data_IF_511803530654
#
_entry.id   IF_511803530654
#
_cell.length_a   1.000
_cell.length_b   1.000
_cell.length_c   1.000
_cell.angle_alpha   90.00
_cell.angle_beta   90.00
_cell.angle_gamma   90.00
#
_symmetry.space_group_name_H-M   'P 1'
#
loop_
_entity.id
_entity.type
_entity.pdbx_description
1 polymer ?
#
# COMPACT_ATOMS: atom_id res chain seq x y z
N UNK A 1 -11.35 9.23 2.94
CA UNK A 1 -10.16 8.70 3.99
C UNK A 1 -11.01 7.41 4.74
N UNK A 2 -10.48 6.15 5.41
CA UNK A 2 -11.38 5.37 6.31
C UNK A 2 -9.90 5.05 7.23
N UNK A 3 -10.76 4.76 8.56
CA UNK A 3 -9.20 4.10 9.41
C UNK A 3 -9.34 2.96 10.40
N UNK A 4 -8.91 1.92 9.61
CA UNK A 4 -8.99 0.60 10.25
C UNK A 4 -8.54 0.21 11.62
N UNK A 5 -9.03 -0.11 12.64
CA UNK A 5 -8.47 -0.64 13.75
C UNK A 5 -8.66 0.59 14.91
N UNK A 6 -7.51 0.54 16.16
CA UNK A 6 -7.56 1.69 17.20
C UNK A 6 -6.14 1.79 17.83
N UNK A 7 -5.69 2.95 17.99
CA UNK A 7 -4.42 3.25 18.97
C UNK A 7 -3.21 2.60 17.69
N UNK A 8 -2.15 1.98 18.32
CA UNK A 8 -1.10 1.68 17.46
C UNK A 8 -1.38 0.63 16.23
N UNK A 9 -2.64 -0.14 16.19
CA UNK A 9 -3.05 -0.78 15.20
C UNK A 9 -3.49 0.09 14.03
N UNK A 10 -3.41 1.06 14.18
CA UNK A 10 -4.53 2.09 12.82
C UNK A 10 -3.97 2.19 11.63
N UNK A 11 -4.79 1.59 10.86
CA UNK A 11 -4.05 1.69 9.16
C UNK A 11 -5.36 2.43 8.43
N UNK A 12 -4.99 3.89 8.02
CA UNK A 12 -5.39 4.59 7.40
C UNK A 12 -5.70 4.19 5.58
N UNK A 13 -6.88 4.00 5.41
CA UNK A 13 -7.10 3.78 4.03
C UNK A 13 -7.73 4.69 3.20
N UNK A 14 -6.72 5.09 2.09
CA UNK A 14 -6.64 6.16 0.95
C UNK A 14 -7.25 5.61 -0.36
N UNK A 15 -8.82 5.64 -0.65
CA UNK A 15 -8.74 5.43 -2.29
C UNK A 15 -8.85 6.44 -3.05
N UNK A 16 -8.18 6.20 -4.27
CA UNK A 16 -8.40 7.60 -4.81
C UNK A 16 -9.45 6.76 -6.20
N UNK A 17 -9.91 7.50 -6.53
CA UNK A 17 -10.77 7.28 -7.90
C UNK A 17 -9.99 7.08 -8.82
N UNK A 18 -9.67 5.90 -9.42
CA UNK A 18 -8.76 5.29 -10.49
C UNK A 18 -7.03 6.02 -9.87
N UNK A 19 -6.72 5.92 -9.39
CA UNK A 19 -5.19 5.43 -9.47
C UNK A 19 -4.58 7.47 -9.53
N UNK A 20 -5.17 8.27 -9.93
CA UNK A 20 -5.15 9.65 -9.95
C UNK A 20 -4.92 10.61 -8.64
N UNK A 21 -3.49 10.34 -8.85
CA UNK A 21 -2.72 11.26 -7.36
C UNK A 21 -1.81 9.98 -6.26
N UNK A 22 -1.63 8.85 -6.63
CA UNK A 22 -0.83 8.45 -6.31
C UNK A 22 0.45 8.07 -6.97
N UNK A 23 1.69 8.05 -6.79
CA UNK A 23 2.79 7.71 -8.10
C UNK A 23 2.73 6.23 -8.09
N UNK A 24 2.35 5.69 -9.71
CA UNK A 24 2.13 4.35 -9.53
C UNK A 24 3.59 4.07 -9.89
N UNK A 25 3.48 2.59 -9.43
CA UNK A 25 4.16 1.99 -9.01
C UNK A 25 4.81 2.18 -10.84
N UNK A 26 5.89 2.80 -11.07
CA UNK A 26 5.53 2.22 -13.17
C UNK A 26 5.10 3.45 -13.85
N UNK A 27 5.24 5.00 -12.88
CA UNK A 27 4.43 6.23 -14.11
C UNK A 27 6.54 6.36 -14.43
N UNK A 28 6.15 6.94 -15.80
CA UNK A 28 7.33 7.56 -16.83
C UNK A 28 7.73 8.63 -15.79
N UNK A 29 7.03 9.15 -15.17
CA UNK A 29 8.17 10.25 -14.47
C UNK A 29 8.60 10.15 -13.39
N UNK A 30 8.71 8.96 -13.04
CA UNK A 30 9.67 8.49 -12.03
C UNK A 30 11.21 8.01 -12.32
N UNK A 31 12.41 9.14 -11.67
CA UNK A 31 13.96 9.02 -12.09
C UNK A 31 13.99 6.90 -11.73
N UNK A 32 14.74 6.30 -12.67
CA UNK A 32 14.64 4.96 -12.67
C UNK A 32 15.47 4.59 -11.43
N UNK A 33 16.80 5.45 -10.94
CA UNK A 33 16.90 5.16 -9.63
C UNK A 33 15.63 5.10 -7.99
N UNK A 34 14.70 5.72 -8.72
CA UNK A 34 13.67 5.56 -7.26
C UNK A 34 12.82 4.76 -7.82
N UNK A 35 12.70 4.12 -8.92
CA UNK A 35 12.20 2.87 -9.61
C UNK A 35 12.91 1.34 -8.36
N UNK A 36 14.31 1.88 -8.62
CA UNK A 36 15.08 0.35 -8.63
C UNK A 36 14.95 0.81 -6.62
N UNK A 37 15.00 2.15 -5.90
CA UNK A 37 15.05 1.75 -4.86
C UNK A 37 13.42 1.87 -4.48
N UNK A 38 12.82 1.62 -4.62
CA UNK A 38 10.84 1.12 -4.42
C UNK A 38 11.20 -0.31 -5.00
N UNK A 39 11.62 -0.90 -5.77
CA UNK A 39 11.73 -2.19 -6.01
C UNK A 39 12.48 -2.40 -4.75
N UNK A 40 13.43 -2.12 -4.49
CA UNK A 40 14.24 -3.12 -3.04
C UNK A 40 13.54 -2.84 -1.71
N UNK A 41 12.82 -1.79 -1.71
CA UNK A 41 12.02 -1.88 -0.30
C UNK A 41 10.27 -2.06 -0.35
N UNK A 42 10.39 -2.48 -2.14
CA UNK A 42 8.69 -3.06 -1.96
C UNK A 42 8.75 -4.73 -2.27
N UNK A 43 7.75 -4.95 -1.10
CA UNK A 43 7.49 -6.52 -1.42
C UNK A 43 6.32 -6.42 -2.58
N UNK A 44 6.12 -7.54 -2.78
CA UNK A 44 4.78 -7.92 -3.79
C UNK A 44 3.87 -8.89 -3.03
N UNK A 45 2.80 -8.33 -3.15
CA UNK A 45 2.09 -9.41 -2.20
C UNK A 45 0.32 -9.26 -3.18
N UNK A 46 -0.53 -10.82 -2.72
CA UNK A 46 -1.09 -11.04 -3.61
C UNK A 46 -2.54 -11.15 -2.34
N UNK A 47 -4.00 -10.52 -2.71
CA UNK A 47 -4.92 -11.03 -1.85
C UNK A 47 -6.23 -11.01 -2.62
N UNK A 48 -7.23 -11.00 -1.85
CA UNK A 48 -8.73 -10.62 -2.42
C UNK A 48 -8.87 -9.32 -2.92
N UNK A 49 -8.28 -8.76 -2.55
CA UNK A 49 -7.86 -7.30 -3.33
C UNK A 49 -7.15 -7.43 -4.53
N UNK A 50 -6.89 -8.59 -4.89
CA UNK A 50 -5.93 -8.68 -6.14
C UNK A 50 -4.23 -8.60 -5.54
N UNK A 51 -3.57 -7.64 -6.31
CA UNK A 51 -1.86 -7.39 -6.16
C UNK A 51 -1.96 -6.37 -5.83
N UNK A 52 -0.71 -5.71 -5.09
CA UNK A 52 -0.05 -4.56 -4.36
C UNK A 52 1.50 -4.90 -4.04
N UNK A 53 1.88 -3.56 -3.88
CA UNK A 53 3.35 -3.73 -3.04
C UNK A 53 3.11 -3.18 -1.77
N UNK A 54 3.91 -4.13 -0.80
CA UNK A 54 3.85 -3.31 0.47
C UNK A 54 5.60 -2.96 0.29
N UNK A 55 5.55 -0.90 0.65
CA UNK A 55 6.80 -0.30 1.28
C UNK A 55 6.89 -0.80 2.59
N UNK A 56 8.38 -1.04 3.02
CA UNK A 56 8.59 -1.41 4.48
C UNK A 56 9.59 -0.21 4.65
N UNK A 57 9.48 0.53 5.64
CA UNK A 57 9.97 1.61 6.10
C UNK A 57 10.45 1.24 7.62
N UNK A 58 11.51 1.81 8.16
CA UNK A 58 12.08 1.24 9.79
C UNK A 58 10.87 1.44 10.62
N UNK A 59 9.77 2.26 10.28
CA UNK A 59 8.59 2.66 11.57
C UNK A 59 7.27 2.29 10.90
N UNK A 60 7.25 2.48 9.63
CA UNK A 60 5.59 2.22 9.25
C UNK A 60 5.80 1.58 7.66
N UNK A 61 4.64 0.75 7.63
CA UNK A 61 4.55 0.09 6.59
C UNK A 61 3.46 0.89 5.38
N UNK A 62 3.35 1.04 3.78
CA UNK A 62 2.43 1.21 3.51
C UNK A 62 2.28 0.14 2.61
N UNK A 63 0.80 -0.24 1.88
CA UNK A 63 0.73 -1.64 0.56
C UNK A 63 -0.36 -0.60 0.01
N UNK A 64 -0.05 -0.44 -1.47
CA UNK A 64 -0.53 0.04 -2.93
C UNK A 64 -0.76 -1.16 -3.86
N UNK A 65 -2.52 -1.09 -3.80
CA UNK A 65 -3.05 -2.49 -4.40
C UNK A 65 -3.31 -1.59 -5.71
N UNK A 66 -3.14 -2.74 -6.88
CA UNK A 66 -3.38 -2.21 -8.15
C UNK A 66 -4.39 -1.92 -8.53
N UNK A 67 -5.64 -1.90 -7.66
CA UNK A 67 -6.89 -0.94 -7.84
C UNK A 67 -7.27 0.29 -7.55
N UNK A 68 -6.00 0.92 -6.66
CA UNK A 68 -6.23 2.39 -6.60
C UNK A 68 -5.87 2.60 -4.87
N UNK A 69 -6.29 1.71 -4.30
CA UNK A 69 -6.15 2.01 -2.89
C UNK A 69 -4.97 2.02 -2.14
N UNK A 70 -4.80 2.96 -0.97
CA UNK A 70 -3.73 2.93 -0.12
C UNK A 70 -3.55 2.48 1.04
N UNK A 71 -3.01 1.54 1.78
CA UNK A 71 -2.90 1.06 3.34
C UNK A 71 -2.13 1.64 3.86
N UNK A 72 -1.55 2.38 5.11
CA UNK A 72 -0.96 2.91 5.70
C UNK A 72 -0.42 2.75 6.98
N UNK A 73 0.01 1.79 7.28
CA UNK A 73 0.14 1.83 9.28
C UNK A 73 1.32 1.73 9.89
N UNK A 74 1.34 1.80 11.35
CA UNK A 74 2.87 1.16 12.05
C UNK A 74 2.65 -0.35 12.57
N UNK A 75 1.79 -1.33 11.33
CA UNK A 75 1.62 -2.30 11.83
C UNK A 75 2.87 -3.50 10.24
N UNK A 76 2.35 -4.59 10.73
CA UNK A 76 2.31 -5.71 10.02
C UNK A 76 2.56 -5.53 8.64
N UNK A 77 3.15 -6.04 7.61
CA UNK A 77 3.25 -6.51 6.79
C UNK A 77 1.80 -6.98 6.39
N UNK A 78 1.50 -8.37 7.19
CA UNK A 78 0.43 -9.27 6.90
C UNK A 78 -0.45 -8.96 8.10
N UNK A 79 -0.62 -7.76 8.62
CA UNK A 79 -1.89 -6.85 9.13
C UNK A 79 -2.82 -6.27 8.04
N UNK A 80 -1.51 -5.09 7.42
CA UNK A 80 -2.07 -4.18 6.11
C UNK A 80 -2.60 -5.38 4.73
N UNK A 81 -2.23 -6.48 4.65
CA UNK A 81 -2.62 -7.67 3.66
C UNK A 81 -3.81 -7.72 4.19
N UNK A 82 -4.18 -8.43 5.44
CA UNK A 82 -5.62 -8.48 6.17
C UNK A 82 -6.71 -7.41 5.73
N UNK A 83 -6.36 -6.39 6.26
CA UNK A 83 -6.87 -5.23 6.38
C UNK A 83 -7.55 -5.20 4.95
N UNK A 84 -6.45 -4.55 3.60
CA UNK A 84 -7.16 -4.55 2.34
C UNK A 84 -8.00 -5.98 1.76
N UNK A 85 -7.76 -7.34 2.23
CA UNK A 85 -8.60 -8.33 2.16
C UNK A 85 -10.13 -8.17 2.77
N UNK A 86 -10.07 -7.59 3.83
CA UNK A 86 -11.62 -7.36 4.29
C UNK A 86 -12.20 -6.12 3.80
N UNK A 87 -11.57 -5.07 3.74
CA UNK A 87 -12.03 -4.38 2.68
C UNK A 87 -12.75 -4.54 1.26
N UNK A 88 -12.32 -5.53 0.86
CA UNK A 88 -12.35 -6.29 -0.89
C UNK A 88 -13.63 -6.38 -0.88
N UNK A 89 -14.32 -6.66 0.34
CA UNK A 89 -15.60 -7.41 0.76
C UNK A 89 -16.72 -7.02 0.87
#
# INVERSE_FOLDING_TARGET
FNVIGKGWTSIAEIKSPGGKGLPEAGSDDMPAEAQGFLDALGDKVTGKFGSGTVFKTRLVNALLTDDGSVYVGAVTKDALVRAADAAAK
#
